data_IF_016737919647
#
_entry.id   IF_016737919647
#
_cell.length_a   1.000
_cell.length_b   1.000
_cell.length_c   1.000
_cell.angle_alpha   90.00
_cell.angle_beta   90.00
_cell.angle_gamma   90.00
#
_symmetry.space_group_name_H-M   'P 1'
#
loop_
_entity.id
_entity.type
_entity.pdbx_description
1 polymer ?
#
# COMPACT_ATOMS: atom_id res chain seq x y z
N UNK A 1 -48.72 -28.55 -10.06
CA UNK A 1 -47.77 -27.82 -9.62
C UNK A 1 -46.71 -28.57 -8.43
N UNK A 2 -45.57 -28.45 -9.49
CA UNK A 2 -44.71 -29.11 -8.40
C UNK A 2 -43.66 -29.22 -10.20
N UNK A 3 -42.83 -27.95 -10.34
CA UNK A 3 -41.75 -27.77 -9.42
C UNK A 3 -41.14 -25.86 -9.05
N UNK A 4 -41.35 -25.71 -8.76
CA UNK A 4 -41.15 -24.30 -8.44
C UNK A 4 -40.23 -24.42 -6.59
N UNK A 5 -39.13 -24.59 -6.73
CA UNK A 5 -38.20 -25.12 -5.85
C UNK A 5 -36.71 -25.00 -6.14
N UNK A 6 -35.75 -24.09 -5.86
CA UNK A 6 -34.30 -24.78 -5.63
C UNK A 6 -33.83 -23.85 -7.28
N UNK A 7 -33.91 -22.71 -7.39
CA UNK A 7 -32.62 -21.94 -8.00
C UNK A 7 -32.13 -20.99 -7.07
N UNK A 8 -31.66 -21.07 -5.70
CA UNK A 8 -31.12 -20.08 -4.72
C UNK A 8 -29.63 -20.65 -4.73
N UNK A 9 -28.96 -19.78 -4.49
CA UNK A 9 -27.46 -19.64 -3.85
C UNK A 9 -26.32 -20.54 -4.70
N UNK A 10 -25.53 -19.78 -5.66
CA UNK A 10 -24.04 -19.52 -5.96
C UNK A 10 -23.59 -18.20 -6.25
N UNK A 11 -24.06 -17.10 -5.62
CA UNK A 11 -23.62 -15.92 -5.45
C UNK A 11 -21.96 -16.46 -5.00
N UNK A 12 -21.20 -16.84 -5.46
CA UNK A 12 -19.79 -16.75 -4.85
C UNK A 12 -19.33 -15.42 -4.21
N UNK A 13 -19.55 -14.78 -3.21
CA UNK A 13 -18.96 -13.99 -2.51
C UNK A 13 -17.63 -14.53 -2.58
N UNK A 14 -16.71 -14.10 -3.81
CA UNK A 14 -15.08 -13.90 -2.83
C UNK A 14 -14.99 -12.97 -2.12
N UNK A 15 -14.96 -13.22 -0.96
CA UNK A 15 -14.27 -12.56 0.20
C UNK A 15 -12.72 -12.63 -0.44
N UNK A 16 -12.46 -11.38 -0.32
CA UNK A 16 -10.52 -11.79 -0.81
C UNK A 16 -10.38 -11.62 0.82
N UNK A 17 -10.25 -13.03 0.77
CA UNK A 17 -9.52 -13.27 2.57
C UNK A 17 -7.94 -12.66 2.38
N UNK A 18 -7.42 -11.44 3.14
CA UNK A 18 -6.32 -10.94 2.82
C UNK A 18 -5.78 -11.95 3.50
N UNK A 19 -4.71 -12.09 3.16
CA UNK A 19 -3.36 -13.15 3.57
C UNK A 19 -3.04 -12.00 4.90
N UNK A 20 -3.36 -12.14 6.32
CA UNK A 20 -2.77 -12.45 7.28
C UNK A 20 -1.28 -12.75 7.04
N UNK A 21 -0.23 -12.18 7.45
CA UNK A 21 0.80 -12.72 7.65
C UNK A 21 1.43 -12.58 9.15
N UNK A 22 2.32 -12.81 9.84
CA UNK A 22 3.11 -13.15 11.11
C UNK A 22 3.52 -11.92 11.25
N UNK A 23 3.98 -11.06 12.96
CA UNK A 23 4.90 -10.05 12.13
C UNK A 23 6.20 -9.97 12.41
N UNK A 24 6.51 -11.51 12.40
CA UNK A 24 8.39 -11.85 11.84
C UNK A 24 7.85 -11.43 10.33
N UNK A 25 7.28 -11.74 9.64
CA UNK A 25 7.35 -11.70 8.33
C UNK A 25 7.12 -10.03 7.89
N UNK A 26 6.33 -9.31 8.42
CA UNK A 26 6.26 -7.98 8.46
C UNK A 26 7.93 -7.58 8.53
N UNK A 27 8.46 -8.01 9.95
CA UNK A 27 9.49 -7.23 10.03
C UNK A 27 10.81 -7.71 8.88
N UNK A 28 10.94 -8.48 7.77
CA UNK A 28 11.56 -9.75 6.99
C UNK A 28 11.47 -8.80 5.33
N UNK A 29 9.81 -8.79 5.36
CA UNK A 29 9.52 -8.71 4.15
C UNK A 29 8.98 -7.43 4.02
N UNK A 30 9.36 -6.25 2.73
CA UNK A 30 8.62 -5.25 2.43
C UNK A 30 7.01 -5.30 2.11
N UNK A 31 6.10 -6.14 2.48
CA UNK A 31 4.80 -6.62 1.73
C UNK A 31 4.04 -5.26 1.65
N UNK A 32 4.00 -4.69 2.93
CA UNK A 32 3.16 -3.52 2.73
C UNK A 32 3.42 -3.04 1.15
N UNK A 33 4.46 -2.75 0.38
CA UNK A 33 4.68 -2.31 -0.81
C UNK A 33 3.34 -3.08 -1.59
N UNK A 34 3.39 -4.58 -1.94
CA UNK A 34 2.59 -5.18 -2.45
C UNK A 34 0.85 -4.70 -2.11
N UNK A 35 0.63 -4.42 -0.85
CA UNK A 35 -0.71 -4.47 -0.22
C UNK A 35 -0.95 -2.54 -0.50
N UNK A 36 -0.52 -2.11 -0.64
CA UNK A 36 -0.79 -0.41 -1.41
C UNK A 36 -0.79 -0.85 -3.08
N UNK A 37 -0.79 -1.74 -3.65
CA UNK A 37 -1.41 -2.09 -5.03
C UNK A 37 -2.40 -2.71 -5.19
N UNK A 38 -3.17 -3.02 -4.02
CA UNK A 38 -3.88 -4.32 -3.57
C UNK A 38 -5.43 -3.40 -3.11
N UNK A 39 -6.10 -3.22 -4.59
CA UNK A 39 -7.68 -2.31 -3.96
C UNK A 39 -8.45 -2.78 -2.65
N UNK A 40 -8.17 -3.70 -2.63
CA UNK A 40 -8.78 -4.39 -1.87
C UNK A 40 -8.47 -4.76 -0.41
N UNK A 41 -7.08 -4.17 -0.18
CA UNK A 41 -5.93 -4.19 1.55
C UNK A 41 -6.41 -3.26 2.06
N UNK A 42 -6.72 -3.28 3.85
CA UNK A 42 -7.02 -2.98 4.68
C UNK A 42 -5.98 -1.91 5.47
N UNK A 43 -6.46 -0.61 5.68
CA UNK A 43 -5.19 0.32 5.87
C UNK A 43 -4.32 0.00 6.86
N UNK A 44 -5.18 -0.32 8.13
CA UNK A 44 -4.44 -0.70 9.24
C UNK A 44 -3.36 -1.64 9.24
N UNK A 45 -3.60 -2.64 8.59
CA UNK A 45 -2.58 -3.82 7.82
C UNK A 45 -1.84 -3.78 7.87
N UNK A 46 -2.07 -2.60 6.56
CA UNK A 46 -0.65 -1.96 5.63
C UNK A 46 0.09 -1.16 6.15
N UNK A 47 -0.38 -0.61 7.50
CA UNK A 47 -0.11 0.74 8.23
C UNK A 47 0.98 -0.30 9.16
N UNK A 48 0.56 -1.25 9.73
CA UNK A 48 1.28 -2.02 10.49
C UNK A 48 2.40 -2.96 9.73
N UNK A 49 2.29 -3.77 9.28
CA UNK A 49 2.75 -3.75 8.22
C UNK A 49 4.26 -2.88 7.86
N UNK A 50 3.85 -1.75 7.43
CA UNK A 50 5.14 -0.78 7.00
C UNK A 50 5.71 -0.59 8.37
N UNK A 51 5.07 -0.59 9.43
CA UNK A 51 5.72 -0.32 10.68
C UNK A 51 6.49 -1.02 11.49
N UNK A 52 6.40 -2.34 11.47
CA UNK A 52 7.09 -3.57 11.44
C UNK A 52 8.17 -3.53 10.37
N UNK A 53 8.38 -3.38 9.36
CA UNK A 53 9.12 -3.31 8.70
C UNK A 53 10.14 -2.19 9.04
N UNK A 54 9.67 -1.25 9.47
CA UNK A 54 11.07 -0.23 9.67
C UNK A 54 11.43 -0.26 11.13
N UNK A 55 10.43 -1.23 12.21
CA UNK A 55 10.95 -0.79 13.61
C UNK A 55 12.12 -1.13 13.92
N UNK A 56 12.83 -1.64 13.44
CA UNK A 56 14.82 -2.21 13.18
C UNK A 56 15.33 -0.97 12.35
N UNK A 57 14.81 -0.63 11.65
CA UNK A 57 15.39 0.00 10.39
C UNK A 57 15.44 1.63 10.35
N UNK A 58 16.50 2.55 9.63
CA UNK A 58 16.28 3.65 9.58
C UNK A 58 15.26 3.83 7.83
N UNK A 59 14.02 4.40 8.53
CA UNK A 59 13.61 4.92 7.13
C UNK A 59 14.03 6.08 6.27
N UNK A 60 14.47 5.86 4.81
CA UNK A 60 14.89 6.86 4.07
C UNK A 60 14.26 8.10 4.02
N UNK A 61 14.79 9.22 4.25
CA UNK A 61 13.96 10.56 4.16
C UNK A 61 13.71 11.09 3.11
N UNK A 62 12.14 11.70 2.97
CA UNK A 62 11.99 11.86 1.86
C UNK A 62 11.91 13.40 2.01
N UNK A 63 12.24 13.78 0.90
CA UNK A 63 12.27 15.52 0.47
C UNK A 63 13.37 16.77 0.65
N UNK A 64 14.22 16.53 1.58
CA UNK A 64 15.53 17.15 1.49
C UNK A 64 16.82 15.93 1.26
N UNK A 65 16.84 14.83 0.75
CA UNK A 65 18.47 14.55 0.00
C UNK A 65 18.04 15.33 -1.30
N UNK A 66 18.79 16.64 -1.28
CA UNK A 66 19.71 17.38 -2.18
C UNK A 66 19.10 16.67 -3.92
N UNK A 67 18.23 17.18 -4.32
CA UNK A 67 18.32 17.04 -5.91
C UNK A 67 18.98 18.31 -6.36
N UNK A 68 20.29 17.90 -6.05
CA UNK A 68 21.53 19.06 -6.67
C UNK A 68 22.69 18.57 -6.25
N UNK A 69 23.10 17.78 -5.44
CA UNK A 69 24.30 17.52 -5.46
C UNK A 69 25.02 16.52 -6.68
N UNK A 70 25.25 17.33 -7.63
CA UNK A 70 26.27 16.85 -8.59
C UNK A 70 28.00 16.62 -8.20
N UNK A 71 27.86 15.74 -6.75
CA UNK A 71 28.88 15.47 -7.12
C UNK A 71 29.44 14.73 -8.45
N UNK A 72 30.72 15.55 -8.24
CA UNK A 72 31.77 15.02 -9.44
C UNK A 72 31.67 13.65 -9.89
N UNK A 73 31.03 13.39 -11.42
CA UNK A 73 31.09 11.99 -11.77
C UNK A 73 32.00 11.22 -11.25
N UNK A 74 31.99 10.57 -10.10
CA UNK A 74 32.68 9.73 -9.66
C UNK A 74 32.90 8.73 -11.16
N UNK A 75 33.97 7.75 -11.01
CA UNK A 75 34.10 6.58 -12.06
C UNK A 75 32.81 5.62 -12.04
N UNK A 76 32.58 5.41 -13.36
CA UNK A 76 31.24 4.53 -13.19
C UNK A 76 31.17 3.43 -12.38
N UNK A 77 30.73 3.39 -11.64
CA UNK A 77 30.45 2.58 -10.10
C UNK A 77 30.02 1.06 -10.80
N UNK A 78 30.83 -0.02 -10.34
CA UNK A 78 30.45 -1.18 -10.57
C UNK A 78 29.24 -1.78 -10.35
N UNK A 79 29.23 -2.72 -11.25
CA UNK A 79 27.62 -3.10 -11.39
C UNK A 79 26.89 -3.56 -10.09
N UNK A 80 28.24 -4.28 -9.25
CA UNK A 80 27.63 -3.89 -7.60
C UNK A 80 27.16 -3.14 -6.73
N UNK A 81 27.58 -2.20 -7.00
CA UNK A 81 27.44 -0.91 -6.36
C UNK A 81 25.98 -0.04 -7.13
N UNK A 82 25.61 -0.46 -8.47
CA UNK A 82 24.86 0.08 -9.46
C UNK A 82 23.71 -0.63 -8.95
N UNK A 83 23.78 -2.22 -8.40
CA UNK A 83 22.33 -2.95 -7.86
C UNK A 83 22.29 -2.27 -6.98
N UNK A 84 22.87 -2.02 -5.83
CA UNK A 84 22.68 -1.93 -4.39
C UNK A 84 22.07 -0.16 -4.39
N UNK A 85 22.89 0.74 -5.38
CA UNK A 85 21.83 1.95 -5.43
C UNK A 85 20.52 2.34 -6.55
N UNK A 86 19.99 1.23 -7.19
CA UNK A 86 19.09 0.97 -7.87
C UNK A 86 17.53 0.21 -6.57
N UNK A 87 18.20 -0.21 -5.97
CA UNK A 87 17.45 -0.90 -4.80
C UNK A 87 17.02 -0.12 -3.72
N UNK A 88 18.21 1.14 -3.52
CA UNK A 88 18.22 1.99 -2.01
C UNK A 88 17.06 2.84 -2.73
N UNK A 89 17.14 3.41 -4.40
CA UNK A 89 16.35 4.61 -4.81
C UNK A 89 15.13 3.73 -5.24
N UNK A 90 15.06 2.15 -5.38
CA UNK A 90 13.50 1.73 -5.43
C UNK A 90 13.01 2.00 -3.52
N UNK A 91 13.40 1.31 -2.56
CA UNK A 91 12.79 1.65 -1.25
C UNK A 91 12.82 3.10 -1.30
N UNK A 92 13.62 4.16 -1.30
CA UNK A 92 13.24 5.66 -1.18
C UNK A 92 11.86 5.83 -2.09
N UNK A 93 11.68 5.55 -3.51
CA UNK A 93 10.59 5.87 -3.90
C UNK A 93 9.50 5.02 -3.57
N UNK A 94 9.50 3.60 -2.81
CA UNK A 94 8.24 3.02 -2.36
C UNK A 94 7.65 3.59 -0.92
N UNK A 95 8.85 4.11 -0.20
CA UNK A 95 8.32 4.90 1.18
C UNK A 95 7.41 6.36 0.87
N UNK A 96 8.33 6.81 -0.73
CA UNK A 96 7.22 7.79 -1.14
C UNK A 96 5.99 7.91 -1.52
N UNK A 97 5.74 6.79 -1.68
CA UNK A 97 4.38 6.00 -2.39
C UNK A 97 3.43 5.73 -1.47
N UNK A 98 4.27 5.27 -0.22
CA UNK A 98 3.49 4.94 0.91
C UNK A 98 2.45 6.18 1.43
N UNK A 99 3.90 6.95 1.59
CA UNK A 99 3.44 8.42 2.15
C UNK A 99 1.79 8.80 1.61
N UNK A 100 2.30 9.12 0.17
CA UNK A 100 1.67 9.52 -0.44
C UNK A 100 -0.10 8.95 -0.62
N UNK A 101 -0.13 7.12 -0.66
CA UNK A 101 -1.11 6.13 -0.58
C UNK A 101 -1.64 6.62 0.93
N UNK A 102 -1.24 6.59 2.14
CA UNK A 102 -1.33 7.02 3.29
C UNK A 102 -2.70 8.43 3.07
N UNK A 103 -1.97 9.77 2.39
CA UNK A 103 -2.59 10.99 2.16
C UNK A 103 -4.17 10.69 1.15
N UNK A 104 -3.98 9.91 0.14
CA UNK A 104 -5.03 9.97 -0.90
C UNK A 104 -6.20 8.91 -0.67
N UNK A 105 -5.53 7.68 0.23
CA UNK A 105 -6.94 6.91 1.00
C UNK A 105 -7.17 7.61 2.21
N UNK A 106 -6.35 8.48 3.32
CA UNK A 106 -7.30 8.83 4.44
C UNK A 106 -8.58 9.76 4.59
N UNK A 107 -9.72 9.78 3.46
CA UNK A 107 -10.51 10.58 3.73
C UNK A 107 -11.70 8.96 3.58
N UNK A 108 -11.05 8.22 2.74
CA UNK A 108 -12.05 7.10 2.44
C UNK A 108 -11.69 5.73 3.36
N UNK A 109 -10.92 6.09 4.51
CA UNK A 109 -11.06 4.86 5.68
C UNK A 109 -12.23 4.80 6.30
N UNK A 110 -12.34 3.59 6.54
CA UNK A 110 -13.78 3.26 7.67
C UNK A 110 -13.22 2.91 8.77
N UNK A 111 -14.14 2.64 9.63
CA UNK A 111 -13.93 2.42 11.34
C UNK A 111 -13.12 0.95 11.50
N UNK A 112 -13.37 0.12 10.25
CA UNK A 112 -12.35 -1.37 10.31
C UNK A 112 -10.91 -1.13 9.46
N UNK A 113 -11.30 0.40 8.74
CA UNK A 113 -9.50 -0.13 7.83
C UNK A 113 -10.04 -0.10 7.06
N UNK A 114 -11.12 -0.82 6.43
CA UNK A 114 -11.49 -0.46 4.85
C UNK A 114 -11.29 0.38 4.51
N UNK A 115 -10.56 0.43 2.82
CA UNK A 115 -10.47 1.93 1.71
C UNK A 115 -11.96 1.82 1.02
N UNK A 116 -12.51 2.77 1.44
CA UNK A 116 -13.81 2.47 0.20
C UNK A 116 -13.59 2.39 -1.31
N UNK A 117 -14.19 1.84 -1.94
CA UNK A 117 -14.01 1.93 -3.23
C UNK A 117 -14.48 2.90 -4.09
N UNK A 118 -13.83 3.10 -4.85
CA UNK A 118 -14.75 4.32 -6.13
C UNK A 118 -16.13 4.53 -5.79
N UNK A 119 -16.68 3.59 -6.13
CA UNK A 119 -18.00 3.63 -6.40
C UNK A 119 -18.41 4.41 -4.96
N UNK A 120 -18.15 3.74 -3.88
CA UNK A 120 -18.45 4.57 -2.53
C UNK A 120 -17.55 6.10 -2.43
N UNK A 121 -17.03 6.00 -3.04
CA UNK A 121 -16.18 7.44 -3.31
C UNK A 121 -16.78 8.24 -3.66
N UNK A 122 -17.40 8.02 -4.80
CA UNK A 122 -18.27 8.91 -5.54
C UNK A 122 -19.50 9.04 -4.78
N UNK A 123 -19.93 8.41 -4.00
CA UNK A 123 -21.45 8.63 -3.08
C UNK A 123 -21.18 9.82 -2.03
N UNK A 124 -19.84 9.41 -1.22
CA UNK A 124 -19.23 10.10 -0.65
C UNK A 124 -18.98 11.34 -1.16
N UNK A 125 -18.41 12.01 -1.87
CA UNK A 125 -18.09 13.17 -2.94
C UNK A 125 -19.84 14.21 -3.06
N UNK A 126 -20.62 13.11 -3.57
CA UNK A 126 -21.91 13.25 -3.96
C UNK A 126 -22.61 14.62 -2.99
N UNK A 127 -22.71 13.20 -1.25
CA UNK A 127 -22.78 13.81 -0.28
C UNK A 127 -22.41 15.20 0.56
N UNK A 128 -21.24 15.29 0.28
CA UNK A 128 -20.52 16.65 0.46
C UNK A 128 -20.89 17.63 0.19
N UNK A 129 -20.87 17.46 -1.60
CA UNK A 129 -21.41 18.42 -2.72
C UNK A 129 -23.07 18.70 -2.60
N UNK A 130 -23.80 18.08 -2.15
CA UNK A 130 -25.47 18.16 -2.42
C UNK A 130 -25.75 18.96 -0.86
N UNK A 131 -25.10 18.94 0.20
CA UNK A 131 -25.29 19.93 1.35
C UNK A 131 -25.04 21.70 0.37
#
# INVERSE_FOLDING_TARGET
MKYLLFMLLAVSLDAAAQQVHTDEYYRTHPVWIAMMRDTSANYFLTEKAFSLYWEERDVPQGEHDEIGERRERKKMPSRRQQRKIQQENQMRRAVKEYHFWCRSVWPYIQTDGRIATPHERLLIWKQINQR
#
